data_IF_532145632894
#
_entry.id   IF_532145632894
#
_cell.length_a   1.000
_cell.length_b   1.000
_cell.length_c   1.000
_cell.angle_alpha   90.00
_cell.angle_beta   90.00
_cell.angle_gamma   90.00
#
_symmetry.space_group_name_H-M   'P 1'
#
loop_
_entity.id
_entity.type
_entity.pdbx_description
1 polymer ?
#
# COMPACT_ATOMS: atom_id res chain seq x y z
N UNK A 1 -18.97 55.77 -42.99
CA UNK A 1 -19.99 55.40 -43.63
C UNK A 1 -19.03 54.20 -44.27
N UNK A 2 -19.45 53.34 -44.41
CA UNK A 2 -19.26 51.92 -45.09
C UNK A 2 -18.23 50.84 -44.40
N UNK A 3 -18.75 50.12 -43.87
CA UNK A 3 -19.15 48.88 -44.55
C UNK A 3 -18.21 48.16 -45.42
N UNK A 4 -17.94 46.76 -44.51
CA UNK A 4 -18.42 45.26 -44.05
C UNK A 4 -16.85 44.45 -43.51
N UNK A 5 -17.43 43.62 -43.09
CA UNK A 5 -16.63 42.10 -42.47
C UNK A 5 -16.18 41.56 -43.06
N UNK A 6 -14.85 41.43 -42.47
CA UNK A 6 -14.01 40.16 -42.74
C UNK A 6 -14.24 39.06 -41.77
N UNK A 7 -15.14 38.33 -42.00
CA UNK A 7 -15.35 37.18 -40.32
C UNK A 7 -14.24 36.19 -41.31
N UNK A 8 -14.17 35.47 -40.35
CA UNK A 8 -13.71 33.73 -39.79
C UNK A 8 -12.06 33.78 -40.40
N UNK A 9 -11.40 33.76 -38.46
CA UNK A 9 -10.43 33.11 -38.41
C UNK A 9 -10.16 32.92 -36.78
N UNK A 10 -10.49 31.58 -36.98
CA UNK A 10 -9.97 30.77 -35.49
C UNK A 10 -9.79 31.14 -34.00
N UNK A 11 -10.91 31.30 -32.95
CA UNK A 11 -11.49 30.23 -32.47
C UNK A 11 -10.12 29.32 -32.00
N UNK A 12 -8.80 29.86 -31.14
CA UNK A 12 -8.02 29.45 -30.92
C UNK A 12 -8.66 29.64 -29.42
N UNK A 13 -9.48 28.72 -29.57
CA UNK A 13 -10.06 28.48 -27.75
C UNK A 13 -8.65 27.60 -27.70
N UNK A 14 -7.79 27.64 -26.70
CA UNK A 14 -6.80 27.04 -26.14
C UNK A 14 -7.56 26.41 -24.75
N UNK A 15 -8.26 25.25 -25.15
CA UNK A 15 -9.18 24.61 -24.46
C UNK A 15 -7.29 23.26 -23.61
N UNK A 16 -7.13 24.11 -22.37
CA UNK A 16 -6.08 23.39 -21.47
C UNK A 16 -6.66 22.43 -21.02
N UNK A 17 -6.71 21.02 -21.76
CA UNK A 17 -6.98 20.14 -21.35
C UNK A 17 -6.18 19.53 -19.96
N UNK A 18 -6.47 20.08 -18.88
CA UNK A 18 -5.73 19.31 -17.46
C UNK A 18 -6.62 18.40 -17.53
N UNK A 19 -5.67 17.27 -18.13
CA UNK A 19 -6.71 15.69 -17.73
C UNK A 19 -5.69 15.42 -16.11
N UNK A 20 -6.37 15.00 -15.77
CA UNK A 20 -6.29 14.22 -14.47
C UNK A 20 -5.50 13.18 -14.63
N UNK A 21 -4.42 12.98 -14.51
CA UNK A 21 -2.91 12.30 -14.61
C UNK A 21 -3.76 10.87 -13.49
N UNK A 22 -4.28 9.91 -13.49
CA UNK A 22 -4.80 9.11 -13.03
C UNK A 22 -3.91 8.32 -12.16
N UNK A 23 -3.05 7.83 -11.41
CA UNK A 23 -2.26 7.37 -10.71
C UNK A 23 -2.05 6.11 -11.27
N UNK A 24 -1.06 5.45 -11.69
CA UNK A 24 -0.99 4.38 -12.91
C UNK A 24 -0.11 3.14 -12.04
N UNK A 25 -0.70 1.75 -11.54
CA UNK A 25 0.09 1.31 -10.61
C UNK A 25 1.85 1.18 -11.42
N UNK A 26 2.68 0.62 -10.50
CA UNK A 26 3.71 0.62 -11.03
C UNK A 26 3.93 -0.27 -12.22
N UNK A 27 5.03 0.11 -13.13
CA UNK A 27 5.22 -0.61 -14.22
C UNK A 27 5.99 -1.62 -14.07
N UNK A 28 6.26 -3.51 -14.62
CA UNK A 28 6.78 -3.88 -15.02
C UNK A 28 8.25 -4.08 -14.37
N UNK A 29 8.65 -2.66 -15.30
CA UNK A 29 9.97 -2.23 -14.69
C UNK A 29 10.44 -1.72 -14.04
N UNK A 30 9.79 -0.84 -13.41
CA UNK A 30 9.63 0.37 -12.23
C UNK A 30 9.93 -1.28 -10.87
N UNK A 31 8.80 -2.18 -10.92
CA UNK A 31 8.81 -3.21 -9.85
C UNK A 31 10.49 -3.64 -9.81
N UNK A 32 11.04 -4.64 -11.02
CA UNK A 32 12.36 -5.02 -11.42
C UNK A 32 13.00 -4.42 -11.10
N UNK A 33 13.75 -3.07 -10.92
CA UNK A 33 14.33 -2.12 -10.26
C UNK A 33 14.03 -1.64 -8.95
N UNK A 34 12.73 -2.01 -8.60
CA UNK A 34 12.58 -1.14 -7.09
C UNK A 34 13.72 -1.60 -6.01
N UNK A 35 13.84 -0.89 -5.09
CA UNK A 35 14.74 -1.39 -3.81
C UNK A 35 13.71 -1.89 -2.75
N UNK A 36 13.62 -2.97 -2.59
CA UNK A 36 12.99 -3.78 -1.73
C UNK A 36 13.38 -4.26 -0.29
N UNK A 37 15.13 -3.84 -0.10
CA UNK A 37 15.54 -3.60 1.02
C UNK A 37 15.74 -5.18 1.25
N UNK A 38 16.04 -5.42 2.67
CA UNK A 38 16.65 -6.17 3.57
C UNK A 38 15.10 -7.17 4.99
N UNK A 39 15.00 -7.61 4.51
CA UNK A 39 13.52 -8.13 5.93
C UNK A 39 14.98 -8.55 7.28
N UNK A 40 14.92 -7.13 8.20
CA UNK A 40 15.08 -8.07 9.46
C UNK A 40 14.99 -9.10 10.24
N UNK A 41 16.49 -10.15 10.46
CA UNK A 41 15.95 -11.37 11.31
C UNK A 41 14.91 -11.76 12.17
N UNK A 42 14.94 -10.31 13.13
CA UNK A 42 13.80 -10.29 14.03
C UNK A 42 12.86 -9.36 13.62
N UNK A 43 11.89 -9.59 12.79
CA UNK A 43 10.81 -9.16 11.85
C UNK A 43 9.92 -9.48 13.17
N UNK A 44 9.53 -11.00 13.60
CA UNK A 44 8.65 -10.93 13.82
C UNK A 44 8.58 -10.39 15.41
N UNK A 45 9.60 -10.47 16.07
CA UNK A 45 9.80 -9.47 17.61
C UNK A 45 9.45 -8.35 16.68
N UNK A 46 9.96 -7.68 15.84
CA UNK A 46 9.06 -5.88 15.54
C UNK A 46 7.73 -5.86 15.35
N UNK A 47 6.64 -6.91 14.70
CA UNK A 47 5.42 -6.61 14.38
C UNK A 47 4.74 -7.03 15.92
N UNK A 48 5.05 -7.95 16.91
CA UNK A 48 4.70 -8.19 17.99
C UNK A 48 5.19 -7.14 19.16
N UNK A 49 6.43 -6.29 18.79
CA UNK A 49 6.09 -4.90 19.66
C UNK A 49 5.05 -4.28 19.68
N UNK A 50 4.82 -3.86 18.06
CA UNK A 50 4.47 -2.87 17.68
C UNK A 50 2.97 -3.18 17.61
N UNK A 51 2.33 -4.59 17.54
CA UNK A 51 1.31 -4.91 18.49
C UNK A 51 0.97 -4.98 19.57
N UNK A 52 1.76 -4.96 20.43
CA UNK A 52 1.88 -4.97 22.14
C UNK A 52 1.09 -3.95 22.63
N UNK A 53 1.31 -2.68 21.96
CA UNK A 53 0.44 -1.05 22.29
C UNK A 53 -1.07 -1.11 21.89
N UNK A 54 -1.17 -1.74 20.89
CA UNK A 54 -2.57 -1.86 20.19
C UNK A 54 -3.48 -3.15 20.46
N UNK A 55 -2.98 -4.22 21.15
CA UNK A 55 -3.82 -5.19 21.73
C UNK A 55 -4.30 -5.19 23.21
N UNK A 56 -5.78 -5.68 23.24
CA UNK A 56 -6.38 -5.64 24.79
C UNK A 56 -5.97 -6.15 26.09
N UNK A 57 -5.17 -8.05 25.39
CA UNK A 57 -4.43 -8.49 26.00
C UNK A 57 -3.41 -8.81 24.85
N UNK A 58 -2.31 -8.20 25.27
CA UNK A 58 -0.57 -8.90 24.17
C UNK A 58 -0.12 -9.89 24.78
N UNK A 59 -0.12 -10.21 25.77
CA UNK A 59 0.61 -10.96 26.77
C UNK A 59 0.03 -12.93 26.57
N UNK A 60 -1.46 -12.43 25.99
CA UNK A 60 -1.50 -14.02 25.62
C UNK A 60 -2.08 -13.92 24.12
N UNK A 61 -1.35 -12.87 23.18
CA UNK A 61 -1.86 -12.92 21.69
C UNK A 61 -1.01 -14.20 20.91
N UNK A 62 -2.32 -14.71 19.90
CA UNK A 62 -1.49 -16.16 19.49
C UNK A 62 -1.13 -15.59 18.11
N UNK A 63 0.30 -15.42 17.81
CA UNK A 63 0.76 -15.62 16.43
C UNK A 63 1.13 -16.71 15.57
N UNK A 64 0.66 -16.31 13.86
CA UNK A 64 1.27 -17.81 13.23
C UNK A 64 1.89 -16.80 12.11
N UNK A 65 3.02 -16.76 11.46
CA UNK A 65 3.32 -16.06 10.79
C UNK A 65 3.15 -17.08 9.53
N UNK A 66 3.61 -16.26 8.51
CA UNK A 66 3.46 -17.11 7.07
C UNK A 66 4.73 -16.84 6.30
N UNK A 67 5.72 -17.31 5.55
CA UNK A 67 6.62 -16.98 4.56
C UNK A 67 6.57 -15.62 4.40
N UNK A 68 7.45 -14.54 4.10
CA UNK A 68 7.04 -13.10 4.01
C UNK A 68 8.14 -13.23 2.57
N UNK A 69 7.46 -12.41 1.72
CA UNK A 69 8.02 -12.00 0.41
C UNK A 69 7.81 -10.64 -0.41
N UNK A 70 9.15 -10.28 -1.12
CA UNK A 70 9.35 -8.54 -1.42
C UNK A 70 7.99 -8.55 -2.36
N UNK A 71 7.71 -6.98 -2.02
CA UNK A 71 6.74 -7.04 -3.20
C UNK A 71 6.28 -5.10 -3.04
N UNK A 72 5.39 -5.04 -3.12
CA UNK A 72 4.63 -3.59 -2.84
C UNK A 72 3.48 -3.32 -2.18
N UNK A 73 3.01 -2.59 -1.64
CA UNK A 73 1.72 -1.45 -0.70
C UNK A 73 1.57 -0.68 -1.32
N UNK A 74 0.10 -0.96 -2.35
CA UNK A 74 -0.81 0.89 -2.36
C UNK A 74 -1.94 0.69 -1.49
N UNK A 75 -2.40 2.08 -1.15
CA UNK A 75 -3.93 2.20 -0.82
C UNK A 75 -4.82 2.05 -1.90
N UNK A 76 -5.06 0.88 -2.59
CA UNK A 76 -6.25 1.17 -3.30
C UNK A 76 -5.72 1.80 -4.74
N UNK A 77 -6.74 1.51 -5.92
CA UNK A 77 -6.37 2.17 -7.06
C UNK A 77 -6.79 4.08 -7.45
N UNK A 78 -6.74 4.28 -6.53
CA UNK A 78 -7.04 5.79 -6.07
C UNK A 78 -5.99 6.78 -5.64
N UNK A 79 -4.46 5.81 -5.14
CA UNK A 79 -4.01 7.21 -4.98
C UNK A 79 -3.45 7.84 -5.38
N UNK A 80 -3.42 9.48 -5.79
CA UNK A 80 -2.90 10.33 -6.27
C UNK A 80 -1.60 10.27 -6.35
N UNK A 81 -0.51 9.63 -5.71
CA UNK A 81 0.96 9.65 -5.93
C UNK A 81 1.48 8.76 -6.25
N UNK A 82 2.48 8.04 -6.73
CA UNK A 82 3.29 6.89 -6.95
C UNK A 82 4.08 7.06 -5.49
N UNK A 83 4.24 8.43 -4.89
CA UNK A 83 4.95 8.29 -3.62
C UNK A 83 4.64 7.40 -2.60
N UNK A 84 2.93 7.07 -2.56
CA UNK A 84 2.32 6.33 -1.45
C UNK A 84 2.56 4.91 -1.69
N UNK A 85 3.23 4.28 -2.36
CA UNK A 85 3.72 3.28 -2.87
C UNK A 85 4.46 2.63 -1.95
N UNK A 86 4.77 1.52 -1.17
CA UNK A 86 5.96 1.13 -0.28
C UNK A 86 6.43 -0.50 -1.10
N UNK A 87 7.58 -0.06 -1.62
CA UNK A 87 8.25 -1.27 -2.05
C UNK A 87 8.91 -1.88 -0.84
N UNK A 88 8.92 -2.83 -0.48
CA UNK A 88 8.94 -3.61 0.77
C UNK A 88 8.98 -5.40 0.72
N UNK A 89 9.34 -6.09 2.40
CA UNK A 89 9.15 -7.04 2.42
C UNK A 89 7.57 -7.26 3.10
N UNK A 90 6.65 -7.81 2.39
CA UNK A 90 5.43 -8.60 3.39
C UNK A 90 5.39 -9.26 3.83
N UNK A 91 4.98 -9.54 4.80
CA UNK A 91 4.70 -9.70 5.92
C UNK A 91 3.15 -10.50 6.35
N UNK A 92 2.78 -11.48 5.92
CA UNK A 92 1.46 -12.19 6.33
C UNK A 92 1.52 -12.97 7.38
N UNK A 93 0.68 -12.96 7.97
CA UNK A 93 0.56 -13.95 9.51
C UNK A 93 -0.93 -13.67 10.18
N UNK A 94 -1.09 -14.84 11.19
CA UNK A 94 -2.66 -14.77 11.06
C UNK A 94 -2.26 -14.43 12.81
N UNK A 95 -3.28 -13.43 13.35
CA UNK A 95 -3.32 -13.03 14.79
C UNK A 95 -4.64 -13.68 15.51
N UNK A 96 -4.36 -14.02 16.81
CA UNK A 96 -6.14 -14.24 16.98
C UNK A 96 -5.24 -13.51 18.73
N UNK A 97 -6.49 -12.88 19.01
CA UNK A 97 -6.30 -11.62 19.82
C UNK A 97 -7.65 -11.90 21.02
N UNK A 98 -7.38 -11.23 22.24
CA UNK A 98 -9.14 -11.45 23.01
C UNK A 98 -8.95 -10.19 23.20
N UNK A 99 -10.56 -9.44 22.99
CA UNK A 99 -11.34 -8.71 23.16
C UNK A 99 -11.33 -8.24 25.14
N UNK A 100 -11.44 -6.75 24.89
CA UNK A 100 -11.89 -6.00 26.32
C UNK A 100 -12.38 -6.91 27.33
N UNK A 101 -13.22 -8.02 26.64
CA UNK A 101 -13.90 -9.27 28.01
C UNK A 101 -12.99 -10.58 28.11
N UNK A 102 -11.70 -9.83 27.88
CA UNK A 102 -10.83 -11.69 27.87
C UNK A 102 -11.41 -12.88 27.00
N UNK A 103 -12.17 -12.84 25.78
CA UNK A 103 -12.33 -13.69 24.97
C UNK A 103 -11.62 -13.77 23.69
N UNK A 104 -11.10 -14.56 22.94
CA UNK A 104 -11.05 -14.54 21.96
C UNK A 104 -11.99 -14.11 20.90
N UNK A 105 -11.60 -13.33 19.72
CA UNK A 105 -12.18 -13.36 18.69
C UNK A 105 -12.30 -13.83 17.72
N UNK A 106 -11.67 -14.22 17.37
CA UNK A 106 -11.12 -15.51 16.57
C UNK A 106 -9.93 -14.97 15.79
N UNK A 107 -9.39 -15.40 14.65
CA UNK A 107 -8.08 -16.20 14.02
C UNK A 107 -8.54 -15.11 12.59
N UNK A 108 -7.64 -13.47 12.85
CA UNK A 108 -8.02 -12.88 11.76
C UNK A 108 -6.04 -12.78 10.73
N UNK A 109 -6.00 -12.57 9.35
CA UNK A 109 -5.05 -12.46 8.38
C UNK A 109 -4.81 -11.05 8.40
N UNK A 110 -3.51 -11.00 9.11
CA UNK A 110 -2.92 -9.44 8.85
C UNK A 110 -1.86 -9.09 7.85
N UNK A 111 -1.30 -8.41 7.17
CA UNK A 111 -0.58 -8.08 6.40
C UNK A 111 0.50 -6.40 6.63
N UNK A 112 1.53 -6.79 6.80
CA UNK A 112 2.12 -5.99 7.32
C UNK A 112 3.20 -5.64 6.30
N UNK A 113 4.03 -4.69 6.04
CA UNK A 113 5.15 -4.20 5.50
C UNK A 113 6.30 -3.65 5.76
N UNK A 114 7.52 -4.29 5.72
CA UNK A 114 8.81 -4.13 6.26
C UNK A 114 9.43 -2.84 5.07
N UNK A 115 9.63 -1.61 5.09
CA UNK A 115 9.56 -0.65 3.73
C UNK A 115 11.28 0.41 4.33
N UNK A 116 11.97 0.24 3.78
CA UNK A 116 13.05 1.50 4.57
C UNK A 116 12.98 1.62 5.95
N UNK A 117 13.68 0.61 6.74
CA UNK A 117 13.84 0.10 8.14
C UNK A 117 12.43 0.52 8.73
N UNK A 118 11.15 0.63 8.69
CA UNK A 118 10.13 0.86 9.14
C UNK A 118 9.27 0.06 8.85
N UNK A 119 8.22 -0.55 9.72
CA UNK A 119 6.73 -1.23 9.73
C UNK A 119 5.39 -0.74 9.70
N UNK A 120 5.35 -0.87 8.04
CA UNK A 120 3.36 -0.21 8.39
C UNK A 120 2.64 -1.68 8.34
N UNK A 121 1.60 -1.30 9.02
CA UNK A 121 -0.15 -1.89 8.70
C UNK A 121 -0.56 -1.60 7.52
N UNK A 122 -0.72 -2.70 6.71
CA UNK A 122 -1.39 -2.58 5.31
C UNK A 122 -1.99 -3.57 5.11
N UNK A 123 -2.47 -3.95 5.81
CA UNK A 123 -3.85 -5.15 6.05
C UNK A 123 -4.91 -4.63 5.08
N UNK A 124 -5.59 -3.26 5.32
CA UNK A 124 -6.35 -2.73 5.24
C UNK A 124 -6.47 -2.49 3.09
N UNK A 125 -5.45 -2.77 3.14
CA UNK A 125 -4.72 -2.62 1.24
C UNK A 125 -5.05 -3.96 0.60
N UNK A 126 -5.66 -4.75 1.61
CA UNK A 126 -5.94 -6.49 0.86
C UNK A 126 -7.47 -6.12 0.07
N UNK A 127 -8.53 -5.43 0.98
CA UNK A 127 -9.65 -4.96 0.29
C UNK A 127 -9.41 -4.08 -0.65
N UNK A 128 -8.60 -3.33 -0.94
CA UNK A 128 -8.62 -2.63 -2.10
C UNK A 128 -7.85 -3.27 -3.34
N UNK A 129 -7.41 -4.65 -3.17
CA UNK A 129 -6.45 -5.22 -4.16
C UNK A 129 -5.13 -4.65 -4.56
N UNK A 130 -4.52 -4.18 -2.89
CA UNK A 130 -3.39 -2.89 -2.79
C UNK A 130 -2.12 -4.11 -2.50
N UNK A 131 -2.27 -5.06 -2.57
CA UNK A 131 -0.59 -5.84 -2.03
C UNK A 131 -0.32 -6.73 -3.36
N UNK A 132 0.70 -6.37 -3.97
CA UNK A 132 1.23 -7.06 -4.87
C UNK A 132 2.54 -7.90 -4.75
N UNK A 133 2.87 -9.07 -5.29
CA UNK A 133 4.31 -9.75 -5.37
C UNK A 133 5.18 -8.66 -6.39
N UNK A 134 6.27 -8.95 -5.69
CA UNK A 134 7.53 -8.94 -6.86
C UNK A 134 7.40 -9.59 -7.95
N UNK A 135 7.85 -9.17 -9.12
CA UNK A 135 8.54 -10.01 -10.22
C UNK A 135 8.96 -11.15 -10.05
N UNK A 136 8.99 -12.32 -10.42
CA UNK A 136 9.70 -13.45 -10.73
C UNK A 136 10.63 -14.37 -9.15
N UNK A 137 9.87 -14.19 -8.25
CA UNK A 137 9.78 -14.59 -7.06
C UNK A 137 10.41 -16.37 -6.64
#
# INVERSE_FOLDING_TARGET
MKKILFAATLALSSLVLSGCVMPQPPTQAEMASANYGELPANYEALIQNFLYSNLKDPYTAQYRFLKPFKGYAQNGAWVQSKESIKYGWIIPFYLNAKNSYGAYIGEKKYFFIYSNGRLYDVTLYTGFNGIHPAPNQ
#
